data_IF_850446783355
#
_entry.id   IF_850446783355
#
_cell.length_a   1.000
_cell.length_b   1.000
_cell.length_c   1.000
_cell.angle_alpha   90.00
_cell.angle_beta   90.00
_cell.angle_gamma   90.00
#
_symmetry.space_group_name_H-M   'P 1'
#
loop_
_entity.id
_entity.type
_entity.pdbx_description
1 polymer ?
#
# COMPACT_ATOMS: atom_id res chain seq x y z
N UNK A 1 -5.84 65.03 -26.66
CA UNK A 1 -5.96 64.41 -25.48
C UNK A 1 -7.13 63.49 -26.20
N UNK A 2 -6.42 62.03 -25.78
CA UNK A 2 -6.59 60.90 -26.41
C UNK A 2 -6.77 60.24 -25.30
N UNK A 3 -7.88 59.88 -25.59
CA UNK A 3 -8.59 58.86 -24.89
C UNK A 3 -8.24 57.07 -25.35
N UNK A 4 -7.29 56.27 -24.47
CA UNK A 4 -6.93 55.60 -24.99
C UNK A 4 -8.33 53.82 -24.06
N UNK A 5 -9.08 53.57 -25.15
CA UNK A 5 -10.14 52.62 -25.07
C UNK A 5 -8.75 51.10 -24.59
N UNK A 6 -9.19 50.60 -23.29
CA UNK A 6 -8.83 49.44 -22.84
C UNK A 6 -9.55 48.01 -23.50
N UNK A 7 -9.19 47.96 -24.34
CA UNK A 7 -9.77 46.28 -24.55
C UNK A 7 -9.56 45.17 -23.41
N UNK A 8 -10.63 44.81 -22.96
CA UNK A 8 -10.47 44.01 -21.67
C UNK A 8 -10.79 42.67 -22.65
N UNK A 9 -9.90 41.47 -23.41
CA UNK A 9 -10.20 40.47 -23.68
C UNK A 9 -10.39 39.28 -22.69
N UNK A 10 -11.92 39.02 -22.19
CA UNK A 10 -12.21 37.98 -21.26
C UNK A 10 -12.05 36.56 -22.09
N UNK A 11 -10.72 35.49 -21.38
CA UNK A 11 -10.52 34.68 -22.03
C UNK A 11 -11.34 33.88 -21.36
N UNK A 12 -12.25 33.24 -22.01
CA UNK A 12 -13.39 32.76 -22.21
C UNK A 12 -12.44 30.78 -21.63
N UNK A 13 -11.95 30.55 -20.34
CA UNK A 13 -11.40 28.93 -20.38
C UNK A 13 -12.33 28.27 -20.14
N UNK A 14 -12.68 27.39 -21.46
CA UNK A 14 -13.50 26.24 -21.46
C UNK A 14 -13.12 25.23 -20.78
N UNK A 15 -13.40 24.65 -19.34
CA UNK A 15 -12.97 23.72 -18.70
C UNK A 15 -13.69 22.60 -19.44
N UNK A 16 -13.24 22.16 -20.26
CA UNK A 16 -13.47 20.31 -21.33
C UNK A 16 -13.44 19.30 -19.73
N UNK A 17 -14.26 19.34 -18.89
CA UNK A 17 -14.69 18.08 -18.18
C UNK A 17 -13.90 16.77 -18.33
N UNK A 18 -12.66 16.58 -18.96
CA UNK A 18 -12.59 15.18 -19.15
C UNK A 18 -13.24 14.94 -17.69
N UNK A 19 -14.53 13.90 -17.73
CA UNK A 19 -15.22 12.97 -17.20
C UNK A 19 -14.29 11.63 -17.56
N UNK A 20 -13.56 11.84 -16.68
CA UNK A 20 -11.98 10.34 -16.22
C UNK A 20 -12.77 9.17 -15.69
N UNK A 21 -12.80 8.08 -16.18
CA UNK A 21 -13.63 6.92 -15.93
C UNK A 21 -13.53 6.68 -14.66
N UNK A 22 -14.16 6.69 -13.86
CA UNK A 22 -14.54 6.49 -12.31
C UNK A 22 -14.01 5.44 -11.82
N UNK A 23 -13.74 4.64 -12.88
CA UNK A 23 -13.03 2.86 -12.34
C UNK A 23 -11.60 2.88 -12.66
N UNK A 24 -10.93 3.64 -12.49
CA UNK A 24 -9.34 3.58 -12.20
C UNK A 24 -9.43 2.41 -11.72
N UNK A 25 -8.74 1.30 -12.03
CA UNK A 25 -8.30 -0.02 -11.03
C UNK A 25 -7.47 0.88 -10.04
N UNK A 26 -7.53 0.16 -9.18
CA UNK A 26 -6.55 0.74 -8.04
C UNK A 26 -5.08 0.49 -8.29
N UNK A 27 -4.97 -0.54 -9.16
CA UNK A 27 -3.31 -0.93 -9.71
C UNK A 27 -3.11 0.18 -10.45
N UNK A 28 -4.02 1.40 -11.32
CA UNK A 28 -3.36 1.98 -11.83
C UNK A 28 -2.99 3.28 -11.31
N UNK A 29 -3.03 3.46 -10.17
CA UNK A 29 -2.59 4.60 -9.11
C UNK A 29 -0.86 4.48 -8.59
N UNK A 30 -0.73 2.56 -9.02
CA UNK A 30 0.48 2.41 -8.62
C UNK A 30 1.65 2.11 -9.98
N UNK A 31 3.06 2.97 -9.37
CA UNK A 31 3.65 3.41 -9.98
C UNK A 31 4.42 2.05 -10.87
N UNK A 32 4.37 1.36 -12.35
CA UNK A 32 4.45 0.45 -13.39
C UNK A 32 5.42 -0.11 -12.53
N UNK A 33 6.44 0.37 -12.70
CA UNK A 33 8.07 -0.37 -12.36
C UNK A 33 7.72 -1.09 -10.75
N UNK A 34 6.65 -0.41 -9.78
CA UNK A 34 6.34 -1.08 -8.13
C UNK A 34 5.59 -2.03 -8.71
N UNK A 35 4.41 -1.88 -9.54
CA UNK A 35 3.58 -2.58 -9.93
C UNK A 35 4.11 -3.95 -10.69
N UNK A 36 4.33 -3.79 -12.07
CA UNK A 36 5.46 -4.87 -12.31
C UNK A 36 6.57 -6.24 -11.32
N UNK A 37 7.18 -5.40 -10.69
CA UNK A 37 8.07 -5.74 -9.11
C UNK A 37 7.10 -6.42 -8.50
N UNK A 38 5.86 -6.27 -7.74
CA UNK A 38 4.93 -6.87 -6.97
C UNK A 38 4.25 -8.05 -7.49
N UNK A 39 3.36 -7.69 -8.68
CA UNK A 39 2.81 -8.94 -9.29
C UNK A 39 3.88 -9.47 -10.24
N UNK A 40 3.78 -10.56 -9.56
CA UNK A 40 4.67 -11.23 -10.90
C UNK A 40 3.36 -12.31 -11.94
N UNK A 41 3.84 -12.33 -13.45
CA UNK A 41 3.12 -12.26 -14.47
C UNK A 41 2.91 -13.48 -14.60
N UNK A 42 3.64 -14.36 -14.03
CA UNK A 42 3.90 -15.99 -13.89
C UNK A 42 2.65 -16.80 -13.29
N UNK A 43 3.15 -15.98 -12.12
CA UNK A 43 1.60 -16.60 -10.91
C UNK A 43 0.73 -15.63 -10.84
N UNK A 44 0.36 -14.39 -11.05
CA UNK A 44 -0.46 -13.40 -10.82
C UNK A 44 -1.05 -12.48 -12.36
N UNK A 45 -2.05 -13.00 -12.47
CA UNK A 45 -2.53 -11.70 -13.70
C UNK A 45 -2.84 -10.54 -13.18
N UNK A 46 -2.09 -9.49 -13.19
CA UNK A 46 -2.45 -8.25 -12.42
C UNK A 46 -3.76 -7.20 -12.73
N UNK A 47 -3.89 -7.81 -14.65
CA UNK A 47 -5.14 -7.30 -15.20
C UNK A 47 -6.24 -8.44 -14.76
N UNK A 48 -6.42 -9.41 -13.95
CA UNK A 48 -7.37 -10.10 -13.38
C UNK A 48 -8.48 -9.05 -13.31
N UNK A 49 -9.56 -9.34 -13.17
CA UNK A 49 -11.08 -8.21 -12.54
C UNK A 49 -11.07 -8.41 -11.03
N UNK A 50 -11.10 -7.67 -10.60
CA UNK A 50 -11.12 -7.93 -8.93
C UNK A 50 -12.91 -8.73 -8.57
N UNK A 51 -12.80 -9.52 -8.40
CA UNK A 51 -14.27 -9.78 -7.46
C UNK A 51 -14.57 -8.90 -6.98
N UNK A 52 -15.94 -9.00 -6.73
CA UNK A 52 -16.96 -7.85 -5.71
C UNK A 52 -16.28 -8.33 -4.45
N UNK A 53 -15.58 -6.88 -3.51
CA UNK A 53 -15.11 -7.30 -2.52
C UNK A 53 -15.84 -5.50 -1.81
N UNK A 54 -16.29 -5.62 -0.55
CA UNK A 54 -16.20 -4.47 0.45
C UNK A 54 -15.33 -3.43 0.44
N UNK A 55 -14.13 -3.77 0.09
CA UNK A 55 -12.82 -3.28 -0.02
C UNK A 55 -12.70 -2.69 -1.52
N UNK A 56 -13.23 -2.73 -2.21
CA UNK A 56 -12.87 -2.51 -3.42
C UNK A 56 -12.33 -0.82 -3.48
N UNK A 57 -13.32 -0.26 -2.71
CA UNK A 57 -13.42 0.88 -3.10
C UNK A 57 -12.35 1.47 -1.91
N UNK A 58 -11.78 1.07 -1.23
CA UNK A 58 -11.32 1.50 0.37
C UNK A 58 -10.13 2.36 0.14
N UNK A 59 -9.68 2.86 0.45
CA UNK A 59 -8.19 4.04 0.25
C UNK A 59 -8.15 4.17 2.10
N UNK A 60 -6.86 4.30 2.32
CA UNK A 60 -6.56 4.78 3.45
C UNK A 60 -6.80 5.98 3.92
N UNK A 61 -6.98 6.38 4.87
CA UNK A 61 -6.78 8.36 4.82
C UNK A 61 -5.66 8.48 5.54
N UNK A 62 -4.16 7.43 5.82
CA UNK A 62 -3.31 7.63 6.30
C UNK A 62 -2.42 8.61 5.19
N UNK A 63 -1.48 9.21 5.24
CA UNK A 63 -0.56 9.84 4.00
C UNK A 63 0.59 8.73 4.00
N UNK A 64 1.10 8.33 2.43
CA UNK A 64 2.09 8.04 2.70
C UNK A 64 3.60 9.05 2.97
N UNK A 65 4.50 8.15 3.58
CA UNK A 65 5.02 6.56 3.33
C UNK A 65 4.73 6.25 4.72
N UNK A 66 4.02 4.86 4.14
CA UNK A 66 3.99 3.91 5.60
C UNK A 66 4.63 3.00 6.40
N UNK A 67 4.78 2.96 7.58
CA UNK A 67 4.98 1.83 8.54
C UNK A 67 4.11 0.81 8.66
N UNK A 68 4.54 -0.61 7.91
CA UNK A 68 3.87 -1.59 8.20
C UNK A 68 4.60 -2.38 9.16
N UNK A 69 3.21 -3.00 10.16
CA UNK A 69 3.99 -3.80 11.25
C UNK A 69 3.61 -5.23 10.83
N UNK A 70 4.36 -6.01 11.04
CA UNK A 70 4.01 -7.77 10.72
C UNK A 70 4.64 -8.72 12.25
N UNK A 71 3.38 -8.81 12.47
CA UNK A 71 2.86 -9.91 13.88
C UNK A 71 3.47 -11.32 12.77
N UNK A 72 4.55 -11.68 13.07
CA UNK A 72 4.96 -12.96 12.59
C UNK A 72 4.40 -14.00 13.75
N UNK A 73 4.04 -15.21 13.34
CA UNK A 73 3.40 -16.38 14.19
C UNK A 73 5.06 -17.23 14.70
N UNK A 74 5.85 -17.42 13.77
CA UNK A 74 7.12 -18.32 13.27
C UNK A 74 8.12 -18.26 12.42
N UNK A 75 9.50 -18.15 12.66
CA UNK A 75 10.70 -18.16 11.47
C UNK A 75 11.17 -19.00 11.41
N UNK A 76 10.98 -20.52 12.15
CA UNK A 76 11.89 -21.36 12.09
C UNK A 76 11.97 -22.23 10.94
N UNK A 77 11.55 -22.28 9.66
CA UNK A 77 11.45 -22.77 8.90
C UNK A 77 12.04 -22.00 7.05
N UNK A 78 12.12 -22.56 6.05
CA UNK A 78 13.02 -21.84 5.29
C UNK A 78 12.15 -20.90 4.32
N UNK A 79 11.07 -21.56 4.37
CA UNK A 79 9.76 -20.69 3.60
C UNK A 79 9.44 -19.13 4.42
N UNK A 80 9.68 -19.34 5.42
CA UNK A 80 10.05 -18.13 6.47
C UNK A 80 10.90 -17.26 6.35
N UNK A 81 12.12 -17.99 6.50
CA UNK A 81 12.58 -17.05 5.69
C UNK A 81 13.68 -16.78 5.18
N UNK A 82 12.81 -17.35 3.81
CA UNK A 82 12.61 -16.53 2.55
C UNK A 82 11.82 -15.66 2.41
N UNK A 83 10.72 -15.79 3.12
CA UNK A 83 9.62 -14.45 3.12
C UNK A 83 10.73 -13.02 3.81
N UNK A 84 11.20 -13.25 5.09
CA UNK A 84 12.02 -12.24 5.42
C UNK A 84 13.12 -11.28 5.08
N UNK A 85 13.51 -12.91 3.85
CA UNK A 85 14.92 -12.00 3.46
C UNK A 85 14.30 -11.42 2.31
N UNK A 86 13.36 -11.47 1.37
CA UNK A 86 12.57 -10.70 0.40
C UNK A 86 11.86 -9.67 0.72
N UNK A 87 11.25 -9.46 1.88
CA UNK A 87 10.96 -8.09 2.77
C UNK A 87 11.72 -7.23 2.74
N UNK A 88 13.09 -7.23 3.47
CA UNK A 88 13.96 -6.61 3.60
C UNK A 88 15.15 -6.53 2.47
N UNK A 89 15.16 -7.75 1.99
CA UNK A 89 16.31 -7.59 0.35
C UNK A 89 15.58 -6.70 -0.73
N UNK A 90 14.75 -7.06 -1.02
CA UNK A 90 14.14 -6.64 -2.12
C UNK A 90 12.44 -5.94 -1.73
N UNK A 91 11.55 -6.03 -1.50
CA UNK A 91 10.40 -5.19 -1.36
C UNK A 91 10.39 -3.74 -0.27
N UNK A 92 11.40 -3.61 0.80
CA UNK A 92 11.36 -2.46 1.63
C UNK A 92 12.33 -1.87 1.16
N UNK A 93 13.66 -2.07 0.96
CA UNK A 93 14.37 -0.92 -0.32
C UNK A 93 13.57 -0.42 -1.83
N UNK A 94 12.90 -0.93 -2.33
CA UNK A 94 12.33 -0.69 -3.52
C UNK A 94 11.31 0.13 -3.15
N UNK A 95 10.09 -0.34 -2.24
CA UNK A 95 9.43 0.67 -1.26
C UNK A 95 9.46 1.97 -0.60
N UNK A 96 10.50 2.47 -0.40
CA UNK A 96 11.38 2.87 0.62
C UNK A 96 11.84 3.85 -0.58
N UNK A 97 12.20 3.35 -2.12
CA UNK A 97 12.87 4.46 -2.80
C UNK A 97 11.58 5.08 -3.73
N UNK A 98 10.32 4.84 -3.82
CA UNK A 98 9.21 4.79 -3.76
C UNK A 98 8.43 5.34 -3.24
N UNK A 99 8.88 5.94 -1.69
CA UNK A 99 7.75 6.95 -1.00
C UNK A 99 7.01 5.85 -0.99
N UNK A 100 6.41 4.90 -0.52
CA UNK A 100 5.67 3.83 -0.35
C UNK A 100 5.33 3.55 0.88
N UNK A 101 6.79 3.00 1.48
CA UNK A 101 6.91 2.70 2.81
C UNK A 101 8.31 3.03 3.54
N UNK A 102 7.98 3.30 4.79
CA UNK A 102 8.53 4.24 5.63
C UNK A 102 9.71 3.19 5.96
N UNK A 103 9.16 1.75 6.82
CA UNK A 103 9.62 0.91 7.37
C UNK A 103 8.33 -0.69 7.73
N UNK A 104 8.54 -1.54 7.73
CA UNK A 104 8.17 -2.75 8.14
C UNK A 104 8.68 -3.39 9.86
N UNK A 105 8.02 -2.91 10.51
CA UNK A 105 8.75 -3.57 11.95
C UNK A 105 7.59 -4.71 11.90
N UNK A 106 9.11 -5.94 12.60
CA UNK A 106 8.48 -7.24 12.41
C UNK A 106 8.80 -7.79 14.16
N UNK A 107 7.52 -8.49 14.53
CA UNK A 107 7.52 -9.35 15.87
C UNK A 107 7.13 -10.75 15.35
N UNK A 108 7.82 -11.79 16.34
CA UNK A 108 7.65 -12.73 16.49
C UNK A 108 7.41 -13.48 17.72
N UNK A 109 6.18 -14.54 17.99
CA UNK A 109 5.79 -15.13 18.94
C UNK A 109 5.97 -16.48 18.96
N UNK A 110 6.68 -16.40 18.24
CA UNK A 110 7.22 -18.39 18.21
C UNK A 110 6.07 -19.53 18.61
N UNK A 111 5.04 -18.95 18.01
CA UNK A 111 4.07 -20.09 18.04
C UNK A 111 2.87 -19.74 19.53
N UNK A 112 3.34 -18.76 20.00
CA UNK A 112 2.64 -18.44 21.56
C UNK A 112 1.42 -17.37 21.19
N UNK A 113 0.05 -18.26 21.12
CA UNK A 113 -0.76 -16.87 20.98
C UNK A 113 -0.89 -15.53 21.69
N UNK A 114 -1.00 -15.56 23.04
CA UNK A 114 -1.13 -14.44 23.98
C UNK A 114 -0.13 -13.69 23.73
N UNK A 115 1.71 -13.81 23.45
CA UNK A 115 2.35 -13.38 23.00
C UNK A 115 2.20 -12.50 21.53
N UNK A 116 1.95 -13.26 20.70
CA UNK A 116 1.25 -12.41 19.38
C UNK A 116 -0.28 -11.15 19.50
N UNK A 117 -1.09 -11.67 20.19
CA UNK A 117 -1.93 -10.89 20.39
C UNK A 117 -1.49 -9.42 21.58
N UNK A 118 -0.35 -10.01 22.41
CA UNK A 118 0.22 -8.27 22.69
C UNK A 118 0.98 -7.84 22.06
N UNK A 119 1.68 -8.69 20.96
CA UNK A 119 2.76 -7.79 20.02
C UNK A 119 1.88 -7.01 19.12
N UNK A 120 0.51 -7.87 18.67
CA UNK A 120 -0.42 -6.94 17.52
C UNK A 120 -0.63 -5.29 18.68
N UNK A 121 -0.92 -5.71 19.76
CA UNK A 121 -1.38 -4.43 20.46
C UNK A 121 -0.23 -3.48 20.17
N UNK A 122 0.96 -4.20 20.80
CA UNK A 122 2.07 -3.18 20.61
C UNK A 122 2.81 -2.30 19.55
N UNK A 123 2.29 -3.12 18.63
CA UNK A 123 2.80 -2.49 16.80
C UNK A 123 1.45 -1.23 16.72
N UNK A 124 0.02 -1.89 17.16
CA UNK A 124 -1.20 -0.81 16.70
C UNK A 124 -0.45 0.83 18.01
N UNK A 125 -0.05 0.45 19.06
CA UNK A 125 -0.27 1.52 19.81
C UNK A 125 1.44 2.55 19.33
N UNK A 126 2.52 1.72 18.82
CA UNK A 126 3.59 2.70 18.19
C UNK A 126 2.80 3.13 17.32
N UNK A 127 1.36 3.26 16.65
CA UNK A 127 1.19 3.35 15.34
C UNK A 127 1.35 3.40 14.09
N UNK A 128 1.74 2.49 13.79
CA UNK A 128 1.88 1.78 12.58
C UNK A 128 0.51 2.06 11.30
N UNK A 129 0.69 2.22 10.28
CA UNK A 129 -0.77 2.51 9.84
C UNK A 129 -1.19 0.94 9.01
N UNK A 130 -0.33 0.14 9.08
CA UNK A 130 -1.43 -1.55 8.45
C UNK A 130 -0.44 -2.50 9.34
N UNK A 131 -1.30 -3.82 9.74
CA UNK A 131 -0.93 -5.53 10.29
C UNK A 131 -1.06 -5.90 9.21
N UNK A 132 0.34 -6.98 9.05
CA UNK A 132 -0.07 -7.75 8.83
C UNK A 132 0.58 -9.22 9.42
N UNK A 133 -0.69 -10.05 9.36
CA UNK A 133 -0.80 -11.23 10.61
C UNK A 133 -0.57 -12.94 9.99
N UNK A 134 0.46 -13.14 10.49
CA UNK A 134 0.51 -14.53 9.79
C UNK A 134 0.40 -15.08 11.35
N UNK A 135 -1.07 -15.82 12.22
CA UNK A 135 -1.36 -15.87 12.58
C UNK A 135 -0.93 -17.30 13.16
N UNK A 136 -0.46 -17.90 14.33
CA UNK A 136 -0.26 -18.71 15.08
C UNK A 136 -1.66 -19.89 15.43
N UNK A 137 -2.65 -19.67 15.67
CA UNK A 137 -4.10 -19.76 15.66
C UNK A 137 -5.08 -19.00 14.68
N UNK A 138 -5.53 -19.75 14.08
CA UNK A 138 -6.66 -19.07 13.15
C UNK A 138 -8.31 -18.50 14.06
N UNK A 139 -7.80 -18.94 15.55
CA UNK A 139 -9.49 -18.81 15.90
C UNK A 139 -8.82 -17.91 17.23
N UNK A 140 -7.73 -17.36 17.44
CA UNK A 140 -7.00 -16.85 18.32
C UNK A 140 -7.42 -15.18 18.66
#
# INVERSE_FOLDING_TARGET
MTLLKKFIAILAVSFVGVAGNLNADILDEIPADIRDFVYNPDFMDPNQPLGESVYRDWKSDRPLPWTIGYASSYAGNLWRKGVMERLYGDYLPKMKEAGILNDIVVTQSNLKDAVQIQQMRQLTDQGVDGLIVCCSNPVA
#
